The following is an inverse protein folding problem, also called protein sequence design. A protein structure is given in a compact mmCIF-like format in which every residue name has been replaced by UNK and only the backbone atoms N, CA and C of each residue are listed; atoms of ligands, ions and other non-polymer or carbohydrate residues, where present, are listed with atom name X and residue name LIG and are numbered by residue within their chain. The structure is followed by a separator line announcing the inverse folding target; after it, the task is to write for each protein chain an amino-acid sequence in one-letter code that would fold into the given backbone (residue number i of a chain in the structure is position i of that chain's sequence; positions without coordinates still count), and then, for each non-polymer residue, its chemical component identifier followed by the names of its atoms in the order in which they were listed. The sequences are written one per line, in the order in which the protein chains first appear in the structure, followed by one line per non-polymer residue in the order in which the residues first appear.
data_IF_306251275792
#
_entry.id   IF_306251275792
#
_cell.length_a   1.000
_cell.length_b   1.000
_cell.length_c   1.000
_cell.angle_alpha   90.00
_cell.angle_beta   90.00
_cell.angle_gamma   90.00
#
_symmetry.space_group_name_H-M   'P 1'
#
loop_
_entity.id
_entity.type
_entity.pdbx_description
1 polymer ?
#
# COMPACT_ATOMS: atom_id res chain seq x y z
N UNK A 1 -10.12 13.21 8.59
CA UNK A 1 -10.55 12.47 7.74
C UNK A 1 -9.20 11.54 7.41
N UNK A 2 -9.58 9.97 7.08
CA UNK A 2 -9.24 9.00 7.58
C UNK A 2 -8.86 9.07 5.97
N UNK A 3 -7.22 7.90 5.62
CA UNK A 3 -6.48 7.85 4.44
C UNK A 3 -6.38 6.59 4.55
N UNK A 4 -6.02 5.82 3.29
CA UNK A 4 -5.99 4.75 3.58
C UNK A 4 -4.60 4.68 2.34
N UNK A 5 -3.66 4.09 2.74
CA UNK A 5 -2.99 3.23 1.92
C UNK A 5 -3.01 2.19 1.36
N UNK A 6 -2.69 1.45 -0.38
CA UNK A 6 -2.60 -0.28 -0.30
C UNK A 6 -2.18 -0.48 -1.39
N UNK A 7 -0.95 -0.83 -1.04
CA UNK A 7 -0.02 -1.12 -1.77
C UNK A 7 0.92 -2.31 -2.20
N UNK A 8 1.01 -3.17 -2.96
CA UNK A 8 1.78 -4.35 -3.45
C UNK A 8 3.04 -4.68 -3.80
N UNK A 9 3.45 -5.49 -3.07
CA UNK A 9 4.91 -5.63 -2.45
C UNK A 9 5.40 -6.82 -3.53
N UNK A 10 6.33 -7.02 -4.48
CA UNK A 10 7.07 -8.93 -4.82
C UNK A 10 7.89 -8.46 -3.69
N UNK A 11 7.58 -10.28 -2.73
CA UNK A 11 8.63 -10.70 -2.28
C UNK A 11 9.26 -11.90 -2.69
N UNK A 12 10.51 -11.48 -2.27
CA UNK A 12 11.35 -13.18 -2.71
C UNK A 12 10.96 -14.04 -2.11
N UNK A 13 9.74 -14.91 -2.38
CA UNK A 13 9.90 -16.74 -2.23
C UNK A 13 10.94 -17.32 -2.01
N UNK A 14 11.27 -18.68 -1.78
CA UNK A 14 12.23 -19.17 -2.06
C UNK A 14 12.84 -19.62 -3.67
N UNK A 15 14.12 -20.00 -4.06
CA UNK A 15 14.21 -20.40 -5.22
C UNK A 15 14.01 -18.93 -6.45
N UNK A 16 14.15 -18.03 -6.17
CA UNK A 16 13.99 -16.52 -6.83
C UNK A 16 12.52 -16.65 -7.97
N UNK A 17 11.68 -17.26 -6.87
CA UNK A 17 9.87 -16.85 -6.97
C UNK A 17 9.87 -15.83 -6.31
N UNK A 18 8.64 -14.90 -6.81
CA UNK A 18 8.02 -13.62 -6.22
C UNK A 18 6.77 -14.07 -5.84
N UNK A 19 6.69 -13.80 -4.77
CA UNK A 19 5.01 -13.63 -4.43
C UNK A 19 4.59 -11.71 -4.55
N UNK A 20 2.92 -11.69 -4.87
CA UNK A 20 2.86 -10.51 -4.66
C UNK A 20 1.90 -10.39 -3.73
N UNK A 21 2.62 -9.78 -3.03
CA UNK A 21 1.94 -9.64 -1.10
C UNK A 21 1.11 -7.94 -1.44
N UNK A 22 -0.15 -7.89 -0.78
CA UNK A 22 -1.36 -6.31 -0.62
C UNK A 22 -1.06 -6.08 0.99
N UNK A 23 -0.37 -5.13 1.16
CA UNK A 23 -0.90 -4.48 2.19
C UNK A 23 -1.73 -2.93 1.95
N UNK A 24 -2.23 -2.74 3.24
CA UNK A 24 -2.92 -1.39 3.36
C UNK A 24 -2.72 -0.67 4.91
N UNK A 25 -2.25 0.58 4.92
CA UNK A 25 -2.10 1.05 6.31
C UNK A 25 -3.63 2.21 5.96
N UNK A 26 -3.53 2.46 7.50
CA UNK A 26 -4.52 3.32 7.91
C UNK A 26 -3.78 4.39 8.39
N UNK A 27 -4.55 5.97 8.05
CA UNK A 27 -3.93 7.34 8.72
C UNK A 27 -4.98 7.68 9.14
N UNK A 28 -5.33 8.16 10.57
CA UNK A 28 -6.01 9.05 10.78
C UNK A 28 -5.33 10.19 10.90
N UNK A 29 -6.28 11.58 10.87
CA UNK A 29 -5.81 12.67 10.44
C UNK A 29 -4.52 13.21 10.31
N UNK A 30 -4.26 12.45 9.08
CA UNK A 30 -2.82 12.96 8.51
C UNK A 30 -3.23 14.43 7.33
N UNK A 31 -2.27 15.15 7.73
CA UNK A 31 -1.69 16.17 6.51
C UNK A 31 -0.75 15.66 5.09
N UNK A 32 -1.17 16.72 3.69
CA UNK A 32 -0.93 15.52 2.70
C UNK A 32 0.66 15.85 2.75
N UNK A 33 1.41 16.80 3.48
CA UNK A 33 3.13 16.49 3.81
C UNK A 33 3.38 14.93 4.70
N UNK A 34 2.28 14.54 5.21
CA UNK A 34 2.56 13.11 6.62
C UNK A 34 2.16 12.35 4.94
N UNK A 35 1.17 12.59 3.89
CA UNK A 35 0.89 10.81 3.32
C UNK A 35 2.05 11.13 2.37
N UNK A 36 2.82 12.19 1.80
CA UNK A 36 3.72 12.17 1.41
C UNK A 36 4.96 11.08 1.46
N UNK A 37 5.63 11.36 3.32
CA UNK A 37 6.54 11.24 3.56
C UNK A 37 6.27 9.51 3.83
N UNK A 38 4.99 8.89 4.19
CA UNK A 38 4.36 8.13 4.24
C UNK A 38 4.70 6.90 3.11
N UNK A 39 4.45 7.10 1.80
CA UNK A 39 4.30 6.90 0.49
C UNK A 39 6.01 6.75 0.04
N UNK A 40 6.52 7.90 0.45
CA UNK A 40 7.77 7.72 0.31
C UNK A 40 8.73 6.59 0.96
N UNK A 41 8.15 6.09 2.82
CA UNK A 41 8.61 5.41 3.42
C UNK A 41 8.73 3.92 2.90
N UNK A 42 6.93 3.66 1.88
CA UNK A 42 6.77 2.27 1.60
C UNK A 42 7.46 2.13 0.29
N UNK A 43 7.51 2.94 -0.09
CA UNK A 43 8.50 3.16 -1.89
C UNK A 43 9.85 2.70 -1.52
N UNK A 44 10.50 3.08 -0.75
CA UNK A 44 12.24 3.13 -0.13
C UNK A 44 12.21 1.71 0.27
N UNK A 45 11.41 1.17 1.06
CA UNK A 45 11.33 0.40 1.62
C UNK A 45 11.41 -1.15 1.28
N UNK A 46 9.83 -0.93 0.65
CA UNK A 46 9.61 -2.35 -0.52
C UNK A 46 9.35 -1.88 -1.96
N UNK A 47 10.05 -3.86 -2.18
CA UNK A 47 9.92 -3.64 -3.79
C UNK A 47 8.11 -3.09 -4.44
N UNK A 48 7.69 -1.92 -4.23
CA UNK A 48 6.46 -1.63 -4.81
C UNK A 48 5.84 -1.86 -6.38
N UNK A 49 4.91 -2.58 -6.30
CA UNK A 49 4.79 -2.58 -8.26
C UNK A 49 3.22 -1.86 -8.15
N UNK A 50 2.36 -1.93 -7.20
CA UNK A 50 1.03 -0.72 -7.06
C UNK A 50 1.06 0.06 -6.00
N UNK A 51 0.58 1.30 -6.27
CA UNK A 51 -0.02 1.78 -4.94
C UNK A 51 -1.38 3.01 -4.98
N UNK A 52 -1.85 2.79 -4.06
CA UNK A 52 -2.95 3.19 -4.35
C UNK A 52 -3.60 3.87 -3.27
N UNK A 53 -4.05 5.16 -3.13
CA UNK A 53 -4.47 5.98 -2.22
C UNK A 53 -6.02 6.56 -2.17
N UNK A 54 -6.91 5.82 -0.80
CA UNK A 54 -8.60 6.18 -0.97
C UNK A 54 -8.32 7.07 0.12
N UNK A 55 -9.39 8.11 0.01
CA UNK A 55 -9.48 9.12 1.08
C UNK A 55 -11.34 8.77 1.32
N UNK A 56 -11.20 8.53 2.80
CA UNK A 56 -12.55 8.06 3.30
C UNK A 56 -12.44 6.49 4.79
N UNK A 57 -13.61 5.97 5.07
CA UNK A 57 -13.78 4.80 5.66
C UNK A 57 -13.58 3.58 5.01
N UNK A 58 -13.82 3.31 3.94
CA UNK A 58 -14.28 2.45 3.18
C UNK A 58 -12.64 2.14 1.95
N UNK A 59 -12.43 1.09 2.13
CA UNK A 59 -11.25 0.19 1.07
C UNK A 59 -12.54 -0.11 0.08
N UNK A 60 -12.25 0.41 -1.08
CA UNK A 60 -13.17 -0.44 -2.46
C UNK A 60 -12.54 -2.17 -2.00
N UNK A 61 -13.74 -2.92 -1.93
CA UNK A 61 -13.32 -4.28 -2.25
C UNK A 61 -12.83 -4.79 -3.64
N UNK A 62 -11.41 -4.55 -3.65
CA UNK A 62 -11.23 -5.14 -4.87
C UNK A 62 -10.93 -6.64 -4.49
N UNK A 63 -12.23 -7.36 -5.83
CA UNK A 63 -12.05 -8.68 -5.89
C UNK A 63 -10.63 -9.25 -6.39
N UNK A 64 -10.02 -10.09 -5.99
CA UNK A 64 -8.53 -10.53 -6.62
C UNK A 64 -9.51 -11.65 -7.44
N UNK A 65 -9.48 -11.39 -8.96
CA UNK A 65 -9.78 -11.75 -9.77
C UNK A 65 -8.58 -13.03 -9.82
N UNK A 66 -8.83 -14.28 -9.68
CA UNK A 66 -8.17 -15.44 -9.80
C UNK A 66 -7.58 -15.77 -11.21
#
# INVERSE_FOLDING_TARGET
MSIIIVYKVAVEHQRGDYILETHAKVLEETNDEQLKQEILEILNTYNVKDIRVFQGKEIPLFRLEE
#
